data_IF_761766433952
#
_entry.id   IF_761766433952
#
_cell.length_a   1.000
_cell.length_b   1.000
_cell.length_c   1.000
_cell.angle_alpha   90.00
_cell.angle_beta   90.00
_cell.angle_gamma   90.00
#
_symmetry.space_group_name_H-M   'P 1'
#
loop_
_entity.id
_entity.type
_entity.pdbx_description
1 polymer ?
#
# COMPACT_ATOMS: atom_id res chain seq x y z
N UNK A 1 2.35 15.99 -13.11
CA UNK A 1 1.29 15.37 -11.45
C UNK A 1 -0.03 14.75 -12.17
N UNK A 2 -0.06 13.23 -12.32
CA UNK A 2 -1.00 12.13 -12.53
C UNK A 2 -2.15 12.68 -11.48
N UNK A 3 -3.27 13.45 -11.70
CA UNK A 3 -3.96 13.52 -10.42
C UNK A 3 -4.94 11.88 -10.63
N UNK A 4 -4.89 11.01 -9.69
CA UNK A 4 -5.75 10.19 -9.70
C UNK A 4 -7.00 10.13 -10.40
N UNK A 5 -7.08 9.77 -11.60
CA UNK A 5 -8.95 9.98 -12.51
C UNK A 5 -9.77 9.27 -11.21
N UNK A 6 -9.75 8.88 -10.07
CA UNK A 6 -10.28 7.80 -9.20
C UNK A 6 -10.17 8.60 -8.01
N UNK A 7 -10.92 9.44 -6.98
CA UNK A 7 -10.52 9.95 -5.99
C UNK A 7 -10.89 11.33 -5.94
N UNK A 8 -11.40 12.24 -6.22
CA UNK A 8 -12.15 13.43 -5.83
C UNK A 8 -13.56 13.88 -6.11
N UNK A 9 -13.69 14.50 -5.46
CA UNK A 9 -15.33 14.35 -5.26
C UNK A 9 -16.07 14.26 -6.38
N UNK A 10 -16.07 15.28 -7.24
CA UNK A 10 -16.33 15.48 -8.37
C UNK A 10 -16.60 14.26 -9.65
N UNK A 11 -15.03 13.70 -9.85
CA UNK A 11 -14.66 12.28 -10.48
C UNK A 11 -15.41 10.94 -10.01
N UNK A 12 -15.71 10.87 -8.28
CA UNK A 12 -16.21 9.96 -7.71
C UNK A 12 -17.10 8.74 -8.34
N UNK A 13 -17.69 9.02 -9.48
CA UNK A 13 -18.94 8.60 -10.08
C UNK A 13 -17.99 8.29 -11.42
N UNK A 14 -17.19 8.31 -11.90
CA UNK A 14 -16.52 8.29 -13.19
C UNK A 14 -16.36 6.76 -13.02
N UNK A 15 -17.54 5.65 -13.33
CA UNK A 15 -16.78 4.06 -13.36
C UNK A 15 -15.78 4.17 -14.95
N UNK A 16 -15.30 2.35 -15.01
CA UNK A 16 -14.41 2.32 -15.67
C UNK A 16 -14.76 2.86 -17.29
N UNK A 17 -16.33 2.57 -17.22
CA UNK A 17 -16.93 3.28 -18.66
C UNK A 17 -16.77 4.57 -19.08
N UNK A 18 -16.66 5.83 -17.75
CA UNK A 18 -16.72 7.01 -17.73
C UNK A 18 -14.98 7.14 -18.23
N UNK A 19 -14.04 6.24 -17.66
CA UNK A 19 -12.58 6.25 -18.14
C UNK A 19 -13.05 5.90 -19.42
N UNK A 20 -13.07 5.15 -19.95
CA UNK A 20 -13.18 4.71 -21.30
C UNK A 20 -13.95 5.62 -22.55
N UNK A 21 -14.92 6.14 -22.12
CA UNK A 21 -15.62 7.69 -23.23
C UNK A 21 -14.56 8.54 -23.14
N UNK A 22 -13.51 8.87 -22.33
CA UNK A 22 -12.13 10.26 -21.96
C UNK A 22 -10.81 9.09 -22.78
N UNK A 23 -11.01 8.08 -23.13
CA UNK A 23 -9.56 7.63 -23.63
C UNK A 23 -9.10 8.75 -24.79
N UNK A 24 -9.70 8.77 -25.80
CA UNK A 24 -9.68 10.41 -26.94
C UNK A 24 -8.92 11.18 -26.05
N UNK A 25 -9.81 11.76 -25.29
CA UNK A 25 -9.34 13.06 -24.62
C UNK A 25 -7.53 12.78 -23.88
N UNK A 26 -7.27 11.75 -23.45
CA UNK A 26 -5.82 11.15 -22.57
C UNK A 26 -5.28 10.90 -23.79
N UNK A 27 -5.29 10.30 -24.78
CA UNK A 27 -4.70 10.87 -26.07
C UNK A 27 -4.45 11.91 -26.58
N UNK A 28 -5.06 12.72 -26.76
CA UNK A 28 -5.01 14.24 -27.19
C UNK A 28 -3.83 14.95 -26.32
N UNK A 29 -3.77 14.35 -25.06
CA UNK A 29 -3.12 15.32 -23.89
C UNK A 29 -1.62 14.78 -23.60
N UNK A 30 -1.43 13.46 -24.81
CA UNK A 30 -0.24 12.93 -24.79
C UNK A 30 -0.10 11.93 -23.56
N UNK A 31 -0.77 11.12 -23.22
CA UNK A 31 -0.98 10.57 -22.35
C UNK A 31 -0.64 9.26 -22.33
N UNK A 32 0.32 8.18 -22.09
CA UNK A 32 0.70 6.74 -22.83
C UNK A 32 0.50 5.94 -21.36
N UNK A 33 0.81 6.07 -20.26
CA UNK A 33 0.02 5.69 -19.56
C UNK A 33 -1.17 6.03 -18.19
N UNK A 34 -1.85 5.19 -17.66
CA UNK A 34 -2.86 5.21 -16.54
C UNK A 34 -2.43 4.62 -15.67
N UNK A 35 -2.83 5.26 -14.36
CA UNK A 35 -2.82 4.40 -13.11
C UNK A 35 -3.82 4.73 -12.79
N UNK A 36 -5.00 3.39 -12.24
CA UNK A 36 -6.16 3.52 -11.31
C UNK A 36 -5.68 3.26 -9.86
N UNK A 37 -5.98 4.12 -9.06
CA UNK A 37 -6.81 3.94 -7.90
C UNK A 37 -7.24 2.80 -7.80
N UNK A 38 -7.34 1.83 -6.38
CA UNK A 38 -8.43 0.69 -6.32
C UNK A 38 -9.63 0.44 -6.50
N UNK A 39 -9.88 -0.28 -7.78
CA UNK A 39 -10.88 -1.14 -8.31
C UNK A 39 -11.66 -2.30 -7.49
N UNK A 40 -11.06 -2.56 -7.08
CA UNK A 40 -11.59 -4.15 -6.33
C UNK A 40 -12.81 -3.88 -5.40
N UNK A 41 -13.07 -4.77 -4.75
CA UNK A 41 -14.24 -5.12 -4.31
C UNK A 41 -14.15 -4.62 -2.49
N UNK A 42 -14.48 -3.15 -1.93
CA UNK A 42 -14.17 -2.76 -1.00
C UNK A 42 -15.27 -2.34 0.06
N UNK A 43 -15.17 -2.00 1.15
CA UNK A 43 -16.36 -1.38 2.23
C UNK A 43 -16.21 0.25 2.01
N UNK A 44 -15.21 0.83 1.38
CA UNK A 44 -14.47 2.27 1.28
C UNK A 44 -14.42 2.59 2.13
N UNK A 45 -13.84 2.51 2.97
CA UNK A 45 -13.11 2.73 4.44
C UNK A 45 -12.07 3.67 4.11
N UNK A 46 -11.65 3.34 3.16
CA UNK A 46 -10.19 4.36 2.76
C UNK A 46 -10.42 4.15 1.57
N UNK A 47 -11.36 4.76 0.64
CA UNK A 47 -11.13 5.08 -0.90
C UNK A 47 -11.09 3.89 -1.91
N UNK A 48 -10.73 2.60 -1.14
CA UNK A 48 -10.70 1.20 -1.99
C UNK A 48 -9.62 1.06 -1.51
N UNK A 49 -8.35 0.94 -1.03
CA UNK A 49 -7.28 0.93 -0.19
C UNK A 49 -8.02 -0.33 0.78
N UNK A 50 -9.16 -0.39 1.29
CA UNK A 50 -9.37 -1.49 2.11
C UNK A 50 -10.30 -2.54 1.34
N UNK A 51 -9.21 -3.27 0.72
CA UNK A 51 -9.77 -4.49 -0.15
C UNK A 51 -10.61 -5.90 0.74
N UNK A 52 -11.66 -6.19 0.29
CA UNK A 52 -12.41 -7.14 0.70
C UNK A 52 -11.96 -8.28 -0.49
N UNK A 53 -12.04 -8.42 -1.37
CA UNK A 53 -11.80 -9.28 -2.45
C UNK A 53 -11.41 -8.55 -3.51
N UNK A 54 -9.93 -9.04 -4.00
CA UNK A 54 -8.90 -8.97 -4.79
C UNK A 54 -9.16 -9.83 -6.25
N UNK A 55 -10.23 -10.18 -6.05
CA UNK A 55 -10.73 -10.96 -7.55
C UNK A 55 -11.88 -10.64 -8.59
N UNK A 56 -12.04 -9.45 -7.61
CA UNK A 56 -13.60 -8.86 -8.34
C UNK A 56 -13.60 -7.27 -8.53
N UNK A 57 -14.33 -6.89 -9.18
CA UNK A 57 -14.45 -5.07 -9.76
C UNK A 57 -15.31 -4.69 -8.54
N UNK A 58 -15.27 -3.61 -7.60
CA UNK A 58 -16.55 -2.76 -7.13
C UNK A 58 -17.45 -2.44 -8.03
N UNK A 59 -18.64 -2.93 -7.16
CA UNK A 59 -19.83 -2.43 -8.38
C UNK A 59 -20.08 -1.11 -8.64
N UNK A 60 -20.03 -0.62 -7.44
CA UNK A 60 -19.59 1.41 -7.83
C UNK A 60 -18.47 1.46 -8.67
N UNK A 61 -17.56 0.97 -9.35
CA UNK A 61 -17.03 1.22 -10.41
C UNK A 61 -17.61 0.68 -11.68
N UNK A 62 -18.03 -1.12 -11.96
CA UNK A 62 -18.56 -1.47 -13.02
C UNK A 62 -18.57 -2.79 -13.10
N UNK A 63 -18.01 -3.91 -14.09
CA UNK A 63 -17.83 -5.33 -14.05
C UNK A 63 -16.66 -5.67 -14.46
N UNK A 64 -16.08 -7.01 -14.32
CA UNK A 64 -15.24 -7.24 -14.76
C UNK A 64 -15.19 -6.99 -16.36
N UNK A 65 -16.35 -7.54 -17.17
CA UNK A 65 -16.30 -6.79 -18.31
C UNK A 65 -16.17 -5.47 -19.16
N UNK A 66 -16.40 -4.80 -17.80
CA UNK A 66 -15.99 -3.07 -18.35
C UNK A 66 -14.65 -2.85 -18.17
N UNK A 67 -13.98 -3.96 -17.30
CA UNK A 67 -12.65 -3.96 -16.91
C UNK A 67 -11.79 -4.15 -18.32
N UNK A 68 -11.99 -5.40 -18.29
CA UNK A 68 -11.80 -5.94 -19.73
C UNK A 68 -11.78 -5.30 -20.87
N UNK A 69 -13.14 -4.86 -21.33
CA UNK A 69 -12.79 -3.52 -22.12
C UNK A 69 -12.24 -2.44 -22.20
N UNK A 70 -11.86 -2.32 -21.10
CA UNK A 70 -11.17 -0.60 -20.37
C UNK A 70 -10.08 -1.30 -20.92
N UNK A 71 -9.39 -2.16 -20.47
CA UNK A 71 -8.20 -2.28 -20.92
C UNK A 71 -7.87 -2.70 -22.66
N UNK A 72 -8.77 -3.27 -23.23
CA UNK A 72 -8.76 -3.73 -24.68
C UNK A 72 -8.81 -2.09 -25.07
N UNK A 73 -9.35 -1.21 -25.08
CA UNK A 73 -9.56 -0.01 -25.59
C UNK A 73 -8.71 0.83 -25.32
N UNK A 74 -7.83 0.78 -23.62
CA UNK A 74 -6.64 1.72 -23.88
C UNK A 74 -5.23 1.13 -24.72
N UNK A 75 -5.04 0.12 -24.70
CA UNK A 75 -4.69 -0.58 -25.76
C UNK A 75 -4.50 -0.37 -26.97
N UNK A 76 -5.35 -0.35 -27.69
CA UNK A 76 -6.06 0.21 -29.40
C UNK A 76 -5.44 1.51 -29.39
N UNK A 77 -5.88 2.41 -28.53
CA UNK A 77 -5.69 4.04 -28.08
C UNK A 77 -3.40 3.78 -28.23
N UNK A 78 -3.06 2.95 -27.69
CA UNK A 78 -1.38 2.82 -27.15
C UNK A 78 -1.05 3.37 -26.16
N UNK A 79 -1.80 3.13 -24.93
CA UNK A 79 -2.03 3.69 -23.27
C UNK A 79 -2.16 2.57 -22.93
N UNK A 80 -0.58 2.22 -21.74
CA UNK A 80 -0.85 1.17 -21.11
C UNK A 80 -2.03 1.95 -19.69
N UNK A 81 -2.30 0.55 -18.75
CA UNK A 81 -3.07 0.27 -17.84
C UNK A 81 -1.89 -0.06 -16.90
N UNK A 82 -1.83 1.05 -15.67
CA UNK A 82 -1.48 0.61 -14.00
C UNK A 82 -2.74 0.07 -13.04
N UNK A 83 -2.17 -0.77 -12.30
CA UNK A 83 -3.36 -0.91 -11.16
C UNK A 83 -2.47 -0.83 -10.01
N UNK A 84 -3.21 0.11 -9.09
CA UNK A 84 -3.56 0.02 -7.57
C UNK A 84 -3.36 -1.31 -6.90
N UNK A 85 -2.07 -1.67 -6.17
CA UNK A 85 -2.32 -2.82 -5.83
C UNK A 85 -1.34 -3.35 -4.21
N UNK A 86 -2.83 -2.96 -3.14
CA UNK A 86 -2.85 -3.22 -2.37
C UNK A 86 -2.38 -4.47 -1.62
N UNK A 87 -0.97 -4.45 -0.48
CA UNK A 87 -0.04 -5.49 -0.28
C UNK A 87 0.35 -5.88 1.09
N UNK A 88 0.32 -4.59 1.73
CA UNK A 88 0.40 -4.68 3.14
C UNK A 88 -0.38 -4.70 3.94
N UNK A 89 -2.30 -4.58 3.78
CA UNK A 89 -3.42 -5.02 4.74
C UNK A 89 -4.71 -5.25 3.67
N UNK A 90 -5.45 -6.04 4.26
CA UNK A 90 -6.69 -6.52 3.50
C UNK A 90 -8.30 -5.50 4.27
N UNK A 91 -9.35 -5.29 3.80
CA UNK A 91 -10.00 -5.17 4.92
C UNK A 91 -10.36 -5.79 5.85
N UNK A 92 -10.99 -5.67 6.53
CA UNK A 92 -11.50 -6.30 7.87
C UNK A 92 -12.76 -7.46 7.59
N UNK A 93 -13.33 -6.97 5.97
CA UNK A 93 -14.43 -7.32 5.53
C UNK A 93 -13.71 -8.93 4.84
N UNK A 94 -12.14 -8.86 4.50
CA UNK A 94 -11.96 -9.79 3.54
C UNK A 94 -12.16 -11.47 4.31
N UNK A 95 -12.73 -12.63 3.46
CA UNK A 95 -12.80 -13.64 3.96
C UNK A 95 -11.90 -14.31 4.92
N UNK A 96 -10.24 -13.61 4.55
CA UNK A 96 -8.91 -14.03 5.07
C UNK A 96 -9.22 -13.69 6.52
N UNK A 97 -9.99 -12.66 6.77
CA UNK A 97 -9.49 -12.26 8.24
C UNK A 97 -10.81 -12.71 9.01
N UNK A 98 -11.91 -12.20 8.29
CA UNK A 98 -13.50 -12.80 8.64
C UNK A 98 -13.25 -14.24 9.31
N UNK A 99 -12.58 -15.10 8.34
CA UNK A 99 -12.15 -17.15 9.29
C UNK A 99 -11.23 -16.57 10.18
N UNK A 100 -9.86 -15.69 10.22
CA UNK A 100 -9.51 -15.61 10.80
C UNK A 100 -9.89 -15.44 13.17
N UNK A 101 -10.57 -14.39 12.85
CA UNK A 101 -10.73 -13.83 13.52
C UNK A 101 -12.31 -14.43 14.68
N UNK A 102 -13.24 -15.69 13.39
CA UNK A 102 -14.48 -16.64 13.77
C UNK A 102 -13.64 -17.96 14.30
N UNK A 103 -12.27 -17.93 13.37
CA UNK A 103 -11.87 -19.25 14.15
C UNK A 103 -10.00 -19.29 14.51
N UNK A 104 -10.10 -19.10 15.77
CA UNK A 104 -8.21 -18.83 16.15
C UNK A 104 -7.67 -19.92 15.53
N UNK A 105 -8.00 -21.37 14.92
CA UNK A 105 -7.59 -22.35 14.82
C UNK A 105 -6.99 -22.39 13.34
N UNK A 106 -7.50 -21.41 12.07
CA UNK A 106 -7.56 -21.55 11.14
C UNK A 106 -6.32 -21.10 10.44
N UNK A 107 -6.07 -21.76 9.49
CA UNK A 107 -4.83 -21.32 8.40
C UNK A 107 -5.01 -19.73 8.36
N UNK A 108 -5.85 -19.07 8.04
CA UNK A 108 -5.76 -17.81 8.24
C UNK A 108 -5.52 -17.28 8.83
N UNK A 109 -4.92 -17.40 10.38
CA UNK A 109 -4.68 -17.03 11.58
C UNK A 109 -3.70 -16.28 11.27
N UNK A 110 -2.67 -16.93 11.04
CA UNK A 110 -1.51 -16.72 10.41
C UNK A 110 -1.11 -15.65 9.35
N UNK A 111 -1.76 -15.53 8.74
CA UNK A 111 -2.45 -14.37 7.46
C UNK A 111 -1.81 -12.99 7.92
N UNK A 112 -2.47 -12.90 9.48
CA UNK A 112 -2.99 -11.40 9.98
C UNK A 112 -1.62 -11.59 10.99
N UNK A 113 -1.32 -10.53 11.59
CA UNK A 113 -0.12 -9.92 12.93
C UNK A 113 -1.05 -10.05 13.90
N UNK A 114 -1.23 -11.13 14.90
CA UNK A 114 -1.55 -11.01 16.37
C UNK A 114 -0.49 -11.24 17.31
N UNK A 115 -0.31 -10.49 18.42
CA UNK A 115 0.45 -10.18 19.61
C UNK A 115 -0.28 -9.90 20.51
N UNK A 116 0.47 -10.19 21.30
CA UNK A 116 0.19 -9.97 23.21
C UNK A 116 -0.71 -10.79 23.64
N UNK A 117 -1.36 -10.73 25.04
CA UNK A 117 -1.62 -11.95 25.75
C UNK A 117 -2.64 -10.61 26.63
N UNK A 118 -3.41 -11.26 27.54
CA UNK A 118 -4.31 -10.77 28.83
C UNK A 118 -4.89 -9.15 28.48
N UNK A 119 -5.29 -9.13 27.01
CA UNK A 119 -5.66 -7.93 26.93
C UNK A 119 -4.58 -6.56 26.47
N UNK A 120 -3.17 -6.82 27.29
CA UNK A 120 -2.53 -6.23 26.75
C UNK A 120 -1.95 -5.91 25.80
N UNK A 121 -1.62 -4.45 24.97
CA UNK A 121 -0.69 -4.15 23.95
C UNK A 121 0.55 -4.48 23.96
N UNK A 122 1.10 -5.54 22.68
CA UNK A 122 2.26 -5.44 22.86
C UNK A 122 3.52 -4.77 22.50
N UNK A 123 3.00 -3.41 22.61
CA UNK A 123 3.99 -2.01 22.49
C UNK A 123 3.32 -0.79 22.20
N UNK A 124 3.69 0.44 21.98
CA UNK A 124 3.17 1.78 22.43
C UNK A 124 3.20 2.34 20.67
N UNK A 125 3.37 1.51 19.77
CA UNK A 125 3.05 1.93 18.37
C UNK A 125 1.93 2.61 18.22
N UNK A 126 1.87 3.51 17.18
CA UNK A 126 0.70 4.32 17.09
C UNK A 126 0.78 4.33 15.33
N UNK A 127 -0.75 4.49 14.93
CA UNK A 127 -1.56 3.91 13.78
C UNK A 127 -0.97 5.82 12.94
N UNK A 128 -0.91 5.34 11.75
CA UNK A 128 -1.04 6.95 10.51
C UNK A 128 -2.59 7.39 10.69
N UNK A 129 -3.14 6.65 11.28
CA UNK A 129 -4.51 7.44 11.22
C UNK A 129 -4.81 7.96 12.77
N UNK A 130 -3.98 7.66 13.16
CA UNK A 130 -3.84 8.28 14.82
C UNK A 130 -4.23 6.77 15.47
N UNK A 131 -3.97 7.28 17.14
CA UNK A 131 -4.49 5.75 18.07
C UNK A 131 -3.49 4.87 17.79
N UNK A 132 -3.75 3.82 18.53
CA UNK A 132 -2.70 2.66 18.80
C UNK A 132 -2.96 1.67 17.35
N UNK A 133 -1.39 0.60 17.13
CA UNK A 133 -2.14 0.11 16.23
C UNK A 133 -2.75 -1.77 16.21
N UNK A 134 -2.76 -1.14 17.58
CA UNK A 134 -3.45 -2.62 17.95
C UNK A 134 -4.94 -2.77 18.67
N UNK A 135 -5.06 -3.61 18.11
CA UNK A 135 -7.12 -3.73 18.55
C UNK A 135 -6.85 -5.12 18.89
N UNK A 136 -8.08 -5.20 19.98
CA UNK A 136 -8.51 -6.18 20.50
C UNK A 136 -8.95 -7.18 19.74
N UNK A 137 -8.42 -8.78 20.28
CA UNK A 137 -9.36 -10.17 18.89
C UNK A 137 -10.54 -10.02 19.11
N UNK A 138 -11.15 -10.12 18.10
CA UNK A 138 -12.89 -10.43 18.19
C UNK A 138 -13.13 -11.40 18.95
N UNK A 139 -12.16 -12.87 18.41
CA UNK A 139 -12.56 -13.93 18.77
C UNK A 139 -12.16 -13.98 20.16
N UNK A 140 -11.55 -13.18 21.28
CA UNK A 140 -11.68 -13.10 22.80
C UNK A 140 -10.55 -13.89 22.96
N UNK A 141 -9.20 -14.35 22.09
CA UNK A 141 -8.00 -14.88 22.27
C UNK A 141 -7.01 -14.20 23.83
N UNK A 142 -7.81 -13.02 24.00
CA UNK A 142 -6.80 -12.44 24.84
C UNK A 142 -5.51 -11.48 24.00
N UNK A 143 -5.32 -11.47 22.32
CA UNK A 143 -4.16 -11.22 21.94
C UNK A 143 -4.97 -9.68 21.41
N UNK A 144 -4.04 -9.49 20.68
CA UNK A 144 -4.78 -7.97 19.64
C UNK A 144 -3.88 -8.17 17.90
N UNK A 145 -4.94 -7.92 17.23
CA UNK A 145 -4.21 -7.98 15.83
C UNK A 145 -3.66 -6.20 15.76
N UNK A 146 -3.30 -6.56 15.02
CA UNK A 146 -1.95 -5.40 14.12
C UNK A 146 -2.71 -4.69 12.61
N UNK A 147 -3.00 -3.22 12.92
CA UNK A 147 -3.20 -2.42 12.05
C UNK A 147 -2.59 -1.02 11.51
N UNK A 148 -1.41 -0.76 10.24
CA UNK A 148 -1.16 0.68 10.56
C UNK A 148 -1.71 1.67 10.14
N UNK A 149 -2.87 1.36 9.42
CA UNK A 149 -3.82 2.54 8.86
C UNK A 149 -4.68 2.57 10.05
N UNK A 150 -6.24 2.38 9.30
CA UNK A 150 -7.39 1.84 9.87
C UNK A 150 -7.82 1.04 10.64
N UNK A 151 -8.26 0.91 11.67
CA UNK A 151 -8.69 -0.63 12.64
C UNK A 151 -9.44 -1.50 11.59
N UNK A 152 -10.14 -1.30 10.75
CA UNK A 152 -10.55 -1.79 9.59
C UNK A 152 -9.58 -2.25 8.52
N UNK A 153 -8.35 -2.20 8.86
CA UNK A 153 -7.80 -2.51 7.61
C UNK A 153 -6.57 -3.39 8.48
N UNK A 154 -6.38 -4.82 8.56
CA UNK A 154 -5.37 -5.85 9.72
C UNK A 154 -4.40 -5.50 8.49
N UNK A 155 -3.08 -5.79 8.95
CA UNK A 155 -1.97 -5.97 8.29
C UNK A 155 -1.53 -7.23 7.94
N UNK A 156 -0.96 -7.51 6.60
CA UNK A 156 -0.81 -9.05 6.02
C UNK A 156 0.71 -9.17 6.96
N UNK A 157 0.64 -10.77 7.62
CA UNK A 157 1.56 -11.50 7.82
C UNK A 157 2.74 -11.28 7.31
N UNK A 158 3.73 -10.66 6.35
CA UNK A 158 4.65 -11.00 5.49
C UNK A 158 5.35 -12.02 5.78
N UNK A 159 5.76 -12.32 6.77
CA UNK A 159 6.74 -13.28 7.71
C UNK A 159 6.42 -14.99 7.05
N UNK A 160 5.48 -15.06 6.38
CA UNK A 160 4.26 -16.07 6.29
C UNK A 160 4.44 -15.78 4.97
N UNK A 161 4.94 -17.45 4.40
CA UNK A 161 5.03 -17.37 3.20
C UNK A 161 3.98 -17.75 2.43
N UNK A 162 2.71 -18.55 3.01
CA UNK A 162 1.48 -18.17 2.21
C UNK A 162 0.87 -17.23 2.09
N UNK A 163 0.81 -15.97 2.79
CA UNK A 163 0.69 -14.64 2.24
C UNK A 163 1.30 -14.22 1.19
N UNK A 164 2.98 -14.40 1.00
CA UNK A 164 3.28 -14.00 -0.56
C UNK A 164 2.74 -14.44 -1.58
N UNK A 165 2.95 -15.90 -1.61
CA UNK A 165 1.99 -16.73 -2.50
C UNK A 165 0.77 -16.48 -2.72
N UNK A 166 -0.31 -15.97 -1.57
CA UNK A 166 -1.22 -15.69 -2.18
C UNK A 166 -1.54 -14.04 -2.83
N UNK A 167 -0.55 -13.23 -2.22
CA UNK A 167 -0.63 -12.07 -3.30
C UNK A 167 0.19 -12.11 -4.48
N UNK A 168 0.95 -12.72 -4.81
CA UNK A 168 1.49 -12.93 -6.15
C UNK A 168 0.33 -13.70 -6.97
N UNK A 169 -0.77 -14.71 -6.52
CA UNK A 169 -1.47 -15.07 -7.12
C UNK A 169 -2.56 -13.93 -7.87
N UNK A 170 -2.74 -13.18 -6.92
CA UNK A 170 -3.04 -11.82 -7.17
C UNK A 170 -2.92 -11.11 -8.43
N UNK A 171 -1.46 -10.79 -8.09
CA UNK A 171 -1.10 -10.13 -9.00
C UNK A 171 -0.90 -10.87 -10.20
N UNK A 172 -0.93 -12.23 -10.15
CA UNK A 172 -0.74 -13.03 -11.91
C UNK A 172 -2.22 -13.07 -12.62
N UNK A 173 -3.17 -12.85 -11.66
CA UNK A 173 -4.46 -13.49 -12.11
C UNK A 173 -4.90 -11.46 -12.99
N UNK A 174 -4.64 -10.69 -12.54
CA UNK A 174 -4.44 -9.32 -13.04
C UNK A 174 -3.96 -9.37 -14.25
N UNK A 175 -2.24 -9.74 -14.32
CA UNK A 175 -1.87 -9.46 -15.60
C UNK A 175 -1.94 -10.20 -16.18
N UNK A 176 -2.78 -11.93 -16.15
CA UNK A 176 -3.47 -12.67 -17.23
C UNK A 176 -4.37 -11.52 -17.91
N UNK A 177 -4.79 -11.06 -17.32
CA UNK A 177 -5.95 -10.37 -17.54
C UNK A 177 -5.37 -8.88 -18.57
N UNK A 178 -3.98 -8.68 -18.88
CA UNK A 178 -3.72 -7.59 -19.74
C UNK A 178 -3.20 -6.61 -18.87
N UNK A 179 -3.23 -6.14 -18.03
CA UNK A 179 -2.55 -4.81 -16.93
C UNK A 179 -1.14 -4.73 -17.51
N UNK A 180 -0.67 -3.73 -17.44
CA UNK A 180 0.81 -3.82 -18.19
C UNK A 180 1.49 -3.29 -16.91
N UNK A 181 1.02 -2.71 -15.83
CA UNK A 181 1.39 -2.29 -14.39
C UNK A 181 1.05 -2.83 -13.35
N UNK A 182 1.78 -2.79 -11.98
CA UNK A 182 1.36 -2.79 -11.09
C UNK A 182 2.15 -1.43 -9.91
N UNK A 183 1.49 -0.45 -8.95
CA UNK A 183 1.79 0.59 -8.66
C UNK A 183 1.50 -0.08 -6.96
N UNK A 184 2.44 -0.80 -6.08
CA UNK A 184 2.87 -1.94 -4.82
C UNK A 184 2.60 -0.70 -3.97
N UNK A 185 0.92 -0.67 -3.54
CA UNK A 185 0.59 0.50 -2.65
C UNK A 185 1.71 -0.07 -0.74
N UNK A 186 1.93 1.09 -0.30
CA UNK A 186 2.58 1.11 1.31
C UNK A 186 3.82 -0.35 1.39
N UNK A 187 4.37 -1.19 0.27
CA UNK A 187 5.37 -1.85 0.27
C UNK A 187 6.32 -1.88 1.31
N UNK A 188 6.63 -0.58 1.31
CA UNK A 188 7.94 -0.15 2.54
C UNK A 188 7.47 -0.84 4.31
N UNK A 189 6.05 -1.08 4.69
CA UNK A 189 5.53 -1.84 5.49
C UNK A 189 5.56 -3.04 5.91
N UNK A 190 5.37 -3.66 4.85
CA UNK A 190 5.66 -4.87 5.03
C UNK A 190 6.37 -5.71 5.78
N UNK A 191 7.52 -5.31 6.21
CA UNK A 191 8.53 -5.69 7.28
C UNK A 191 8.28 -4.64 8.80
N UNK A 192 8.43 -5.68 9.56
CA UNK A 192 8.09 -4.67 11.20
C UNK A 192 9.50 -5.19 12.09
N UNK A 193 9.94 -4.68 12.94
CA UNK A 193 10.60 -4.82 14.60
C UNK A 193 10.18 -5.83 15.11
N UNK A 194 10.71 -6.17 16.11
CA UNK A 194 10.30 -6.91 17.26
C UNK A 194 8.90 -5.89 17.83
N UNK A 195 7.80 -6.92 17.48
CA UNK A 195 6.31 -6.13 18.06
C UNK A 195 6.89 -6.04 19.80
N UNK A 196 7.78 -6.69 20.22
CA UNK A 196 7.77 -6.73 21.92
C UNK A 196 8.27 -5.06 22.28
N UNK A 197 9.00 -4.56 21.43
CA UNK A 197 9.52 -3.12 21.40
C UNK A 197 8.67 -1.99 21.17
N UNK A 198 8.83 -1.25 22.70
CA UNK A 198 8.36 0.11 22.38
C UNK A 198 9.22 1.06 21.68
N UNK A 199 8.65 1.72 20.87
CA UNK A 199 9.58 2.86 20.49
C UNK A 199 9.62 4.27 21.61
N UNK A 200 10.74 4.44 21.67
CA UNK A 200 11.67 5.73 22.92
C UNK A 200 10.45 7.13 22.53
N UNK A 201 9.89 7.32 23.69
CA UNK A 201 9.22 8.46 24.20
C UNK A 201 9.74 9.16 24.78
N UNK A 202 9.86 10.67 24.33
CA UNK A 202 10.68 12.02 25.23
C UNK A 202 9.97 11.86 26.75
N UNK A 203 8.79 11.79 27.36
CA UNK A 203 8.67 11.77 28.51
C UNK A 203 8.68 10.48 29.18
N UNK A 204 8.85 9.12 28.52
CA UNK A 204 9.03 7.70 29.13
C UNK A 204 7.91 7.54 28.85
N UNK A 205 6.39 7.93 29.09
CA UNK A 205 5.12 7.52 28.77
C UNK A 205 4.74 6.49 27.62
N UNK A 206 5.41 5.18 28.05
CA UNK A 206 4.86 3.94 27.11
C UNK A 206 3.33 3.72 26.53
N UNK A 207 2.37 4.29 27.37
CA UNK A 207 1.07 4.08 27.19
C UNK A 207 0.19 5.17 26.06
N UNK A 208 1.03 6.22 26.04
CA UNK A 208 0.76 6.82 24.30
C UNK A 208 1.40 6.17 23.23
N UNK A 209 0.20 5.89 22.23
CA UNK A 209 0.67 5.47 20.50
C UNK A 209 1.10 6.88 20.11
N UNK A 210 2.69 5.91 19.75
CA UNK A 210 3.42 7.13 18.86
C UNK A 210 3.61 6.42 17.60
N UNK A 211 3.34 7.36 16.18
CA UNK A 211 3.74 7.18 15.18
C UNK A 211 5.55 6.32 14.53
N UNK A 212 5.78 5.31 15.02
CA UNK A 212 6.52 4.36 15.43
C UNK A 212 7.37 4.16 13.73
N UNK A 213 7.37 4.77 12.59
CA UNK A 213 7.94 5.04 11.37
C UNK A 213 9.20 3.84 11.13
N UNK A 214 10.23 4.33 11.82
CA UNK A 214 11.29 3.54 11.94
C UNK A 214 11.23 2.06 12.31
N UNK A 215 10.24 1.79 13.24
CA UNK A 215 10.15 0.54 13.33
C UNK A 215 9.05 -0.76 12.59
N UNK A 216 8.61 0.18 11.43
CA UNK A 216 8.06 -0.32 10.60
C UNK A 216 7.88 -0.10 9.09
N UNK A 217 8.73 0.89 8.69
CA UNK A 217 8.92 0.92 7.81
C UNK A 217 10.70 0.70 6.86
N UNK A 218 10.52 0.32 5.75
CA UNK A 218 11.84 0.28 5.05
C UNK A 218 12.94 -0.91 5.82
N UNK A 219 12.15 -1.95 5.88
CA UNK A 219 13.13 -2.78 6.95
C UNK A 219 13.54 -3.83 5.60
N UNK A 220 15.52 -4.22 6.23
CA UNK A 220 15.67 -5.22 5.31
C UNK A 220 14.73 -6.11 4.66
N UNK A 221 13.79 -7.21 5.36
CA UNK A 221 12.85 -7.91 5.03
C UNK A 221 12.07 -7.49 4.19
N UNK A 222 11.84 -6.35 4.04
CA UNK A 222 11.21 -5.54 2.57
C UNK A 222 11.80 -6.45 1.71
N UNK A 223 13.01 -5.92 1.28
CA UNK A 223 13.45 -6.24 -0.10
C UNK A 223 13.69 -7.69 0.14
N UNK A 224 14.07 -8.51 0.72
CA UNK A 224 13.80 -10.30 1.16
C UNK A 224 12.82 -10.58 0.48
N UNK A 225 11.75 -10.06 1.20
CA UNK A 225 10.34 -11.12 0.73
C UNK A 225 9.76 -10.36 -0.74
N UNK A 226 10.00 -9.26 -1.00
CA UNK A 226 9.85 -8.08 -2.46
C UNK A 226 10.26 -8.91 -3.91
N UNK A 227 11.68 -9.48 -3.60
CA UNK A 227 12.32 -9.74 -4.29
C UNK A 227 11.91 -10.95 -4.69
N UNK A 228 11.52 -12.58 -4.57
CA UNK A 228 10.88 -13.29 -4.83
C UNK A 228 9.92 -13.02 -5.73
N UNK A 229 8.68 -12.10 -5.45
CA UNK A 229 7.72 -11.37 -6.16
C UNK A 229 7.89 -11.09 -7.62
N UNK A 230 8.68 -10.10 -6.99
CA UNK A 230 9.20 -8.90 -8.44
C UNK A 230 10.08 -9.98 -9.40
N UNK A 231 10.94 -10.86 -9.41
CA UNK A 231 11.86 -11.65 -10.19
C UNK A 231 10.32 -12.79 -11.04
N UNK A 232 9.99 -13.21 -10.38
CA UNK A 232 8.39 -13.99 -10.58
C UNK A 232 7.46 -13.10 -11.65
N UNK A 233 7.39 -11.93 -10.89
CA UNK A 233 6.43 -11.03 -11.76
C UNK A 233 7.51 -10.38 -13.18
N UNK A 234 8.34 -9.99 -13.50
CA UNK A 234 9.23 -10.23 -14.41
C UNK A 234 10.06 -11.22 -15.20
N UNK A 235 9.90 -12.98 -14.51
CA UNK A 235 10.14 -13.65 -15.43
C UNK A 235 8.48 -13.90 -16.46
N UNK A 236 7.65 -14.20 -15.81
CA UNK A 236 6.23 -14.17 -16.75
C UNK A 236 6.07 -13.26 -17.40
N UNK A 237 6.18 -11.90 -17.02
CA UNK A 237 5.74 -10.69 -17.82
C UNK A 237 6.77 -10.01 -17.60
N UNK A 238 7.89 -9.76 -18.22
CA UNK A 238 8.44 -9.11 -18.71
C UNK A 238 8.52 -7.76 -18.48
N UNK A 239 7.52 -7.26 -19.14
CA UNK A 239 6.92 -5.74 -19.84
C UNK A 239 6.69 -5.47 -18.68
N UNK A 240 5.93 -5.84 -17.49
CA UNK A 240 5.36 -5.17 -16.90
C UNK A 240 5.86 -4.02 -15.79
N UNK A 241 5.27 -2.87 -15.87
CA UNK A 241 6.04 -2.00 -14.73
C UNK A 241 5.68 -2.31 -13.42
N UNK A 242 6.51 -2.65 -12.50
CA UNK A 242 6.40 -2.27 -10.92
C UNK A 242 6.50 -0.58 -10.65
N UNK A 243 6.09 -0.29 -9.79
CA UNK A 243 6.00 1.11 -9.48
C UNK A 243 5.72 1.11 -8.20
N UNK A 244 6.35 1.31 -6.87
CA UNK A 244 6.79 0.79 -5.59
C UNK A 244 6.55 2.33 -4.77
N UNK A 245 5.17 2.74 -4.10
CA UNK A 245 5.12 3.15 -3.25
C UNK A 245 6.04 3.53 -1.79
N UNK A 246 7.24 4.48 -1.69
CA UNK A 246 8.50 4.36 -1.12
C UNK A 246 8.72 5.76 -0.47
N UNK A 247 6.98 5.69 0.58
CA UNK A 247 6.86 7.27 0.72
C UNK A 247 7.90 7.87 1.57
N UNK A 248 8.95 7.32 2.92
CA UNK A 248 9.57 7.51 3.44
C UNK A 248 10.81 6.94 3.14
N UNK A 249 11.12 6.62 1.87
CA UNK A 249 12.44 6.24 1.25
C UNK A 249 13.33 7.03 1.25
N UNK A 250 14.95 6.94 2.07
CA UNK A 250 16.00 7.91 1.44
C UNK A 250 16.21 8.03 0.13
N UNK A 251 16.67 8.57 -0.63
CA UNK A 251 17.43 8.92 -2.00
C UNK A 251 18.26 7.40 -1.88
N UNK A 252 19.14 7.03 -1.17
CA UNK A 252 19.93 5.63 -1.29
C UNK A 252 19.12 4.60 -1.51
N UNK A 253 17.71 4.18 -0.46
CA UNK A 253 17.15 3.60 0.28
C UNK A 253 16.43 3.14 -1.60
N UNK A 254 15.72 4.57 -2.02
CA UNK A 254 15.06 4.29 -3.37
C UNK A 254 16.03 3.93 -4.81
N UNK A 255 17.31 4.36 -4.68
CA UNK A 255 17.78 3.30 -5.64
C UNK A 255 18.59 2.02 -5.52
N UNK A 256 18.41 1.48 -4.27
CA UNK A 256 18.25 0.64 -3.88
C UNK A 256 17.44 -0.31 -4.24
N UNK A 257 15.80 0.14 -4.27
CA UNK A 257 14.88 -0.68 -4.39
C UNK A 257 14.60 -0.23 -6.31
N UNK A 258 15.17 0.56 -6.35
CA UNK A 258 15.30 0.55 -8.29
C UNK A 258 16.16 0.08 -9.09
N UNK A 259 17.83 -0.32 -8.08
CA UNK A 259 18.61 -0.54 -9.20
C UNK A 259 18.41 -2.18 -10.02
N UNK A 260 18.86 -2.39 -11.10
CA UNK A 260 18.03 -3.88 -11.84
C UNK A 260 19.10 -4.91 -10.88
N UNK A 261 20.25 -5.03 -10.43
CA UNK A 261 20.80 -5.77 -9.67
C UNK A 261 20.03 -6.59 -8.58
N UNK A 262 18.82 -5.31 -8.19
CA UNK A 262 18.17 -5.92 -6.86
C UNK A 262 17.15 -6.47 -7.17
N UNK A 263 16.67 -6.59 -8.28
CA UNK A 263 15.55 -6.99 -8.54
C UNK A 263 14.14 -6.79 -8.55
N UNK A 264 14.04 -5.34 -7.71
CA UNK A 264 12.54 -5.10 -7.15
C UNK A 264 11.82 -4.17 -8.17
N UNK A 265 11.58 -3.22 -7.39
CA UNK A 265 11.20 -2.04 -8.68
C UNK A 265 11.69 -1.72 -10.11
N UNK A 266 10.86 -1.15 -10.70
CA UNK A 266 10.72 -0.01 -12.23
C UNK A 266 11.41 1.45 -11.93
N UNK A 267 10.52 1.70 -10.75
CA UNK A 267 10.24 2.97 -10.37
C UNK A 267 10.07 3.34 -8.95
N UNK A 268 9.98 3.99 -7.89
CA UNK A 268 9.44 4.10 -6.50
C UNK A 268 8.98 5.93 -6.85
N UNK A 269 7.97 6.16 -6.03
CA UNK A 269 7.40 7.58 -5.27
C UNK A 269 8.05 7.60 -4.36
N UNK A 270 8.31 8.79 -3.99
CA UNK A 270 8.52 9.08 -2.64
C UNK A 270 7.95 10.24 -2.24
N UNK A 271 7.62 10.58 -0.80
CA UNK A 271 7.23 11.65 -0.71
C UNK A 271 8.56 12.63 0.89
N UNK A 272 9.57 12.35 0.35
CA UNK A 272 10.82 13.37 1.49
C UNK A 272 10.17 14.13 0.98
N UNK A 273 10.63 14.61 0.05
CA UNK A 273 10.49 16.36 -0.30
C UNK A 273 9.58 17.01 0.33
N UNK A 274 8.53 16.38 0.29
CA UNK A 274 8.06 17.24 0.89
C UNK A 274 7.68 17.10 2.71
N UNK A 275 8.03 16.12 3.01
CA UNK A 275 8.12 15.78 4.38
C UNK A 275 9.63 15.85 5.52
N UNK A 276 10.58 16.07 4.75
CA UNK A 276 11.73 16.31 5.60
C UNK A 276 12.23 17.19 6.51
N UNK A 277 10.97 18.08 6.49
CA UNK A 277 11.22 19.00 8.01
C UNK A 277 10.41 18.65 8.78
N UNK A 278 10.78 17.72 10.02
CA UNK A 278 10.20 17.44 11.11
C UNK A 278 10.22 18.02 12.20
N UNK A 279 10.69 19.35 12.21
CA UNK A 279 10.91 19.85 13.65
C UNK A 279 9.98 20.64 14.19
N UNK A 280 8.40 20.16 14.10
CA UNK A 280 7.40 21.00 14.57
C UNK A 280 6.21 19.64 14.55
N UNK A 281 6.33 18.34 13.97
CA UNK A 281 5.31 17.84 13.97
C UNK A 281 5.32 16.98 15.13
N UNK A 282 3.58 16.58 15.51
CA UNK A 282 3.29 15.77 16.67
C UNK A 282 2.99 14.09 16.51
N UNK A 283 4.46 13.66 17.52
CA UNK A 283 4.84 12.35 17.01
C UNK A 283 3.36 11.06 17.37
N UNK A 284 1.84 11.76 17.93
CA UNK A 284 1.10 10.95 17.77
C UNK A 284 0.08 11.05 16.31
N UNK A 285 0.83 11.53 15.06
CA UNK A 285 -0.25 11.49 14.39
C UNK A 285 1.14 11.58 12.92
N UNK A 286 0.80 10.29 11.88
CA UNK A 286 1.81 10.90 10.68
C UNK A 286 2.04 11.90 10.20
N UNK A 287 3.39 12.22 10.15
CA UNK A 287 4.25 13.53 9.62
C UNK A 287 3.42 14.11 8.26
N UNK A 288 3.08 13.19 7.14
CA UNK A 288 2.51 13.15 5.99
C UNK A 288 1.42 14.18 6.10
N UNK A 289 -0.22 13.93 7.12
CA UNK A 289 -1.29 14.29 7.15
C UNK A 289 -0.85 15.54 8.47
N UNK A 290 0.12 16.08 8.26
CA UNK A 290 0.04 17.26 9.33
C UNK A 290 0.38 18.80 8.18
N UNK A 291 -0.30 19.88 8.88
CA UNK A 291 -0.35 20.69 8.45
C UNK A 291 1.24 21.37 8.17
N UNK A 292 1.63 21.71 7.43
CA UNK A 292 3.38 22.50 7.28
C UNK A 292 3.52 23.50 6.15
N UNK A 293 4.07 24.72 6.86
CA UNK A 293 4.70 25.45 5.49
C UNK A 293 5.57 25.24 4.36
N UNK A 294 5.59 25.17 3.40
CA UNK A 294 6.48 24.24 2.37
C UNK A 294 7.75 25.56 2.24
N UNK A 295 8.44 25.10 3.02
CA UNK A 295 9.87 25.66 2.32
C UNK A 295 10.27 25.54 0.68
N UNK A 296 9.93 26.68 0.13
CA UNK A 296 9.96 26.12 -1.47
C UNK A 296 11.50 26.16 -1.94
N UNK A 297 12.30 26.42 -1.17
CA UNK A 297 14.35 26.69 -1.20
C UNK A 297 14.86 24.72 -1.31
N UNK A 298 13.96 24.17 0.37
CA UNK A 298 14.32 23.20 0.49
C UNK A 298 13.71 22.18 -0.62
N UNK A 299 12.26 22.59 -0.58
CA UNK A 299 11.95 21.77 -1.97
C UNK A 299 12.02 21.45 -2.82
N UNK A 300 12.41 22.76 -3.52
CA UNK A 300 13.74 22.74 -4.46
C UNK A 300 14.95 21.93 -4.41
N UNK A 301 15.63 22.20 -3.40
CA UNK A 301 17.01 21.63 -3.19
C UNK A 301 16.93 20.01 -3.46
N UNK A 302 15.56 19.34 -2.40
CA UNK A 302 15.24 18.13 -2.74
C UNK A 302 15.16 17.34 -4.18
N UNK A 303 14.50 18.52 -4.80
CA UNK A 303 13.59 17.90 -6.41
C UNK A 303 15.64 17.78 -7.06
N UNK A 304 16.33 18.70 -6.99
CA UNK A 304 17.36 18.26 -7.40
C UNK A 304 18.54 17.12 -6.94
N UNK A 305 18.80 17.11 -5.72
CA UNK A 305 19.39 15.54 -5.35
C UNK A 305 18.26 14.61 -6.02
N UNK A 306 17.02 14.40 -6.00
CA UNK A 306 16.21 13.22 -5.91
C UNK A 306 16.15 13.03 -7.86
N UNK A 307 16.74 13.90 -8.91
CA UNK A 307 16.87 13.86 -9.77
C UNK A 307 19.01 13.39 -10.50
N UNK A 308 19.33 13.79 -9.59
CA UNK A 308 20.71 13.76 -9.60
C UNK A 308 21.01 12.52 -9.19
N UNK A 309 20.53 11.38 -8.81
CA UNK A 309 20.47 10.18 -7.93
C UNK A 309 19.93 9.48 -9.44
#
# INVERSE_FOLDING_TARGET
MLRSLVGSEMCIRDSLNGIRKRIPYLKNLGVNAVWLNPVFVSPQVDNGYDVSNYFAIDPHMGTMEDMENLIKDLHKAGIHLIMDFVLNHTSDQHPWFQDAIKNPDSLYRDYYIFAGHDGKRPNNWGSFFGGSVWEPDPAGTGQSYFHLFDKRMPDLNWKNPEVRHAMLEVAEYWLKKGIDGLRLDAFIHIGKADLRQNYPTGDGDVNKPIVAEPFFANFPQVQEWMRPFCEQIKQDYPDTLLLGEAASASVNLAVDYTTKRNHLMDSVITFRYFTDDDSNCDQRFSKQYQPKKLDLTAFKQNQVVWQQT
#
